data_IF_055235020934
#
_entry.id   IF_055235020934
#
_cell.length_a   1.000
_cell.length_b   1.000
_cell.length_c   1.000
_cell.angle_alpha   90.00
_cell.angle_beta   90.00
_cell.angle_gamma   90.00
#
_symmetry.space_group_name_H-M   'P 1'
#
loop_
_entity.id
_entity.type
_entity.pdbx_description
1 polymer ?
#
# COMPACT_ATOMS: atom_id res chain seq x y z
N UNK A 1 -55.12 39.57 -2.70
CA UNK A 1 -53.50 40.09 -2.95
C UNK A 1 -52.68 39.26 -1.73
N UNK A 2 -52.21 37.97 -2.24
CA UNK A 2 -51.53 37.31 -0.97
C UNK A 2 -49.36 37.34 -1.37
N UNK A 3 -48.90 37.59 -0.48
CA UNK A 3 -47.54 37.76 -0.68
C UNK A 3 -46.80 36.70 -0.90
N UNK A 4 -46.14 36.44 -1.34
CA UNK A 4 -45.31 35.29 -1.82
C UNK A 4 -43.96 34.99 -0.49
N UNK A 5 -44.45 33.88 0.13
CA UNK A 5 -42.79 33.27 0.87
C UNK A 5 -41.40 32.46 0.46
N UNK A 6 -40.65 33.32 0.74
CA UNK A 6 -39.31 32.99 -0.19
C UNK A 6 -38.75 31.98 1.08
N UNK A 7 -38.89 30.52 0.44
CA UNK A 7 -38.26 29.42 0.89
C UNK A 7 -36.31 30.06 1.05
N UNK A 8 -36.05 29.59 1.78
CA UNK A 8 -34.21 29.75 2.02
C UNK A 8 -33.76 28.30 1.73
N UNK A 9 -32.71 28.57 0.98
CA UNK A 9 -32.20 27.04 0.56
C UNK A 9 -31.54 25.83 1.42
N UNK A 10 -31.60 24.91 1.82
CA UNK A 10 -31.06 23.80 2.13
C UNK A 10 -29.39 24.13 2.81
N UNK A 11 -29.17 23.98 3.75
CA UNK A 11 -27.74 24.17 4.92
C UNK A 11 -26.90 22.90 3.67
N UNK A 12 -25.97 23.37 3.73
CA UNK A 12 -25.37 22.35 3.17
C UNK A 12 -24.02 21.89 4.45
N UNK A 13 -24.17 20.49 4.99
CA UNK A 13 -24.00 19.75 5.85
C UNK A 13 -21.93 19.59 5.50
N UNK A 14 -21.09 20.12 5.92
CA UNK A 14 -20.01 20.23 5.60
C UNK A 14 -19.41 18.98 6.44
N UNK A 15 -18.90 17.93 5.74
CA UNK A 15 -18.81 16.53 6.38
C UNK A 15 -17.34 16.70 7.06
N UNK A 16 -17.30 16.97 8.38
CA UNK A 16 -16.41 17.09 9.04
C UNK A 16 -15.21 15.37 8.69
N UNK A 17 -14.20 15.81 8.27
CA UNK A 17 -13.56 15.21 8.36
C UNK A 17 -12.44 14.49 9.46
N UNK A 18 -13.21 13.43 9.98
CA UNK A 18 -13.68 12.97 11.45
C UNK A 18 -12.17 11.60 11.46
N UNK A 19 -12.25 10.84 10.23
CA UNK A 19 -11.19 10.05 9.94
C UNK A 19 -9.94 10.38 10.28
N UNK A 20 -9.26 11.17 9.47
CA UNK A 20 -8.06 11.86 9.29
C UNK A 20 -7.34 11.90 10.69
N UNK A 21 -8.14 12.39 12.17
CA UNK A 21 -8.08 12.97 13.37
C UNK A 21 -7.51 11.56 13.93
N UNK A 22 -8.50 10.10 14.08
CA UNK A 22 -8.06 9.19 15.24
C UNK A 22 -7.23 8.15 14.36
N UNK A 23 -6.79 8.40 13.42
CA UNK A 23 -5.62 7.34 12.61
C UNK A 23 -4.72 7.79 12.88
N UNK A 24 -4.36 9.30 12.94
CA UNK A 24 -3.13 10.23 12.71
C UNK A 24 -2.89 10.22 14.62
N UNK A 25 -3.71 10.12 15.42
CA UNK A 25 -3.41 9.55 16.76
C UNK A 25 -2.97 8.08 17.10
N UNK A 26 -3.55 7.24 16.22
CA UNK A 26 -3.08 5.78 16.69
C UNK A 26 -1.84 5.29 16.09
N UNK A 27 -1.50 6.04 14.53
CA UNK A 27 -0.12 5.61 14.37
C UNK A 27 0.92 6.08 15.25
N UNK A 28 0.49 7.11 15.78
CA UNK A 28 2.06 7.45 17.58
C UNK A 28 1.61 6.41 18.34
N UNK A 29 1.21 5.70 18.74
CA UNK A 29 0.85 5.00 20.00
C UNK A 29 1.82 3.84 20.07
N UNK A 30 2.59 3.65 20.69
CA UNK A 30 3.20 2.62 21.31
C UNK A 30 2.72 1.39 21.23
N UNK A 31 2.92 0.44 20.42
CA UNK A 31 2.11 -1.16 20.37
C UNK A 31 2.52 -1.82 21.67
N UNK A 32 1.78 -2.49 22.71
CA UNK A 32 1.97 -3.03 24.27
C UNK A 32 2.29 -4.39 23.37
N UNK A 33 3.26 -5.03 23.52
CA UNK A 33 4.25 -5.69 22.68
C UNK A 33 3.80 -7.02 23.73
N UNK A 34 3.07 -8.33 23.13
CA UNK A 34 2.79 -9.25 23.87
C UNK A 34 1.54 -9.28 24.83
N UNK A 35 0.89 -8.27 24.18
CA UNK A 35 -0.48 -7.91 25.25
C UNK A 35 -1.44 -8.24 24.81
N UNK A 36 -1.67 -7.66 23.00
CA UNK A 36 -3.02 -7.90 22.53
C UNK A 36 -2.71 -9.38 21.76
N UNK A 37 -4.19 -10.35 22.04
CA UNK A 37 -4.35 -11.52 21.48
C UNK A 37 -4.24 -11.25 19.91
N UNK A 38 -3.82 -12.52 19.73
CA UNK A 38 -3.24 -12.33 18.05
C UNK A 38 -5.08 -12.53 16.92
N UNK A 39 -5.94 -13.25 17.52
CA UNK A 39 -7.42 -12.55 17.03
C UNK A 39 -7.35 -11.42 16.77
N UNK A 40 -7.25 -10.28 17.78
CA UNK A 40 -7.46 -9.07 17.81
C UNK A 40 -6.53 -8.16 16.57
N UNK A 41 -7.41 -7.30 15.90
CA UNK A 41 -6.56 -6.78 14.98
C UNK A 41 -6.39 -5.57 15.44
N UNK A 42 -4.76 -4.93 15.44
CA UNK A 42 -4.61 -4.05 16.09
C UNK A 42 -4.37 -2.24 15.71
N UNK A 43 -5.97 -1.98 15.38
CA UNK A 43 -6.24 -1.03 14.68
C UNK A 43 -6.28 0.37 15.42
N UNK A 44 -6.74 -0.08 17.17
CA UNK A 44 -6.35 1.25 17.99
C UNK A 44 -4.35 1.70 18.08
N UNK A 45 -3.63 0.80 16.99
CA UNK A 45 -1.69 1.55 17.20
C UNK A 45 -1.90 1.82 15.75
N UNK A 46 -2.96 1.60 14.75
CA UNK A 46 -2.81 2.29 13.59
C UNK A 46 -2.40 1.80 12.23
N UNK A 47 -3.00 0.24 12.70
CA UNK A 47 -3.07 -0.65 11.94
C UNK A 47 -4.35 -0.41 10.69
N UNK A 48 -4.77 -0.58 9.70
CA UNK A 48 -5.79 -0.47 8.95
C UNK A 48 -5.94 -1.87 8.41
N UNK A 49 -7.20 -2.19 8.39
CA UNK A 49 -7.89 -3.88 7.90
C UNK A 49 -8.05 -3.25 6.41
N UNK A 50 -7.59 -4.78 5.35
CA UNK A 50 -7.58 -5.37 4.57
C UNK A 50 -8.90 -5.94 4.31
N UNK A 51 -9.79 -5.81 4.62
CA UNK A 51 -10.92 -7.07 5.02
C UNK A 51 -11.54 -7.22 3.39
N UNK A 52 -11.32 -7.11 2.64
CA UNK A 52 -11.79 -7.90 0.89
C UNK A 52 -10.57 -9.40 1.02
N UNK A 53 -9.76 -9.44 1.71
CA UNK A 53 -9.02 -10.07 1.34
C UNK A 53 -9.55 -11.67 2.29
N UNK A 54 -10.25 -11.00 3.18
CA UNK A 54 -11.07 -11.96 3.84
C UNK A 54 -10.01 -13.25 4.90
N UNK A 55 -9.08 -11.79 5.44
CA UNK A 55 -7.99 -12.49 6.40
C UNK A 55 -7.93 -12.17 7.72
N UNK A 56 -9.34 -11.70 8.46
CA UNK A 56 -9.22 -11.06 9.59
C UNK A 56 -9.22 -9.64 9.90
N UNK A 57 -8.96 -8.69 8.18
CA UNK A 57 -8.22 -7.39 8.65
C UNK A 57 -6.80 -7.61 8.06
N UNK A 58 -6.02 -8.80 8.19
CA UNK A 58 -4.39 -8.76 7.93
C UNK A 58 -4.74 -8.90 6.15
N UNK A 59 -3.32 -7.72 5.58
CA UNK A 59 -2.71 -7.96 4.26
C UNK A 59 -2.41 -8.64 3.60
N UNK A 60 -1.97 -9.73 5.34
CA UNK A 60 -0.80 -11.62 4.35
C UNK A 60 -0.72 -11.64 5.94
N UNK A 61 -0.97 -13.25 5.74
CA UNK A 61 -0.53 -14.57 7.04
C UNK A 61 0.55 -14.92 6.56
N UNK A 62 1.76 -14.90 6.90
CA UNK A 62 2.77 -15.89 6.46
C UNK A 62 3.48 -16.88 7.64
N UNK A 63 3.81 -18.15 7.85
CA UNK A 63 3.81 -19.01 8.59
C UNK A 63 4.93 -19.87 8.22
N UNK A 64 6.21 -19.77 8.56
CA UNK A 64 7.25 -20.07 7.88
C UNK A 64 7.04 -21.76 8.36
N UNK A 65 7.59 -22.78 7.98
CA UNK A 65 7.31 -24.33 8.54
C UNK A 65 8.55 -24.89 8.42
N UNK A 66 9.88 -24.30 8.22
CA UNK A 66 11.31 -24.17 8.35
C UNK A 66 11.89 -22.99 8.46
N UNK A 67 12.98 -23.00 9.76
CA UNK A 67 13.17 -21.91 9.72
C UNK A 67 15.07 -22.66 10.09
N UNK A 68 15.68 -22.02 9.56
CA UNK A 68 17.14 -22.05 9.02
C UNK A 68 18.48 -21.02 9.37
N UNK A 69 19.49 -21.40 9.65
CA UNK A 69 20.68 -20.61 9.40
C UNK A 69 20.45 -19.19 8.10
N UNK A 70 19.98 -19.78 6.93
CA UNK A 70 19.88 -18.70 5.70
C UNK A 70 18.32 -18.05 5.87
N UNK A 71 17.72 -18.29 6.91
CA UNK A 71 16.25 -17.80 6.97
C UNK A 71 15.03 -18.83 7.10
N UNK A 72 13.81 -18.26 7.03
CA UNK A 72 12.59 -19.06 6.88
C UNK A 72 12.52 -19.55 5.94
N UNK A 73 11.84 -20.82 5.42
CA UNK A 73 11.89 -21.28 4.46
C UNK A 73 10.51 -22.09 4.73
N UNK A 74 9.83 -22.75 3.58
CA UNK A 74 8.52 -23.50 3.51
C UNK A 74 7.25 -22.87 4.10
N UNK A 75 7.47 -21.46 3.59
CA UNK A 75 6.67 -20.56 3.81
C UNK A 75 5.03 -20.63 3.68
N UNK A 76 4.04 -20.54 4.45
CA UNK A 76 2.84 -21.15 4.07
C UNK A 76 2.11 -20.04 3.96
N UNK A 77 1.15 -19.29 2.87
CA UNK A 77 0.57 -18.05 3.02
C UNK A 77 -0.88 -18.61 2.77
N UNK A 78 -1.13 -18.14 4.36
CA UNK A 78 -2.45 -18.60 5.19
C UNK A 78 -3.48 -17.78 4.10
N UNK A 79 -4.53 -18.90 3.48
CA UNK A 79 -6.20 -18.55 3.05
C UNK A 79 -6.89 -18.50 3.75
N UNK A 80 -7.97 -17.82 3.76
CA UNK A 80 -9.37 -18.05 4.65
C UNK A 80 -9.45 -19.48 4.90
N UNK A 81 -9.03 -20.37 4.10
CA UNK A 81 -9.56 -21.88 4.55
C UNK A 81 -8.65 -22.48 5.28
N UNK A 82 -7.22 -21.65 6.37
CA UNK A 82 -6.81 -22.10 7.02
C UNK A 82 -7.04 -20.91 8.40
N UNK A 83 -7.71 -19.97 8.10
CA UNK A 83 -8.27 -19.39 9.36
C UNK A 83 -9.07 -20.05 10.09
N UNK A 84 -8.79 -19.93 11.61
CA UNK A 84 -10.00 -20.19 13.30
C UNK A 84 -11.08 -19.08 12.76
N UNK A 85 -12.55 -19.35 12.51
CA UNK A 85 -13.63 -18.20 11.81
C UNK A 85 -12.85 -16.72 11.67
N UNK A 86 -12.97 -15.81 12.17
CA UNK A 86 -12.34 -14.47 11.37
C UNK A 86 -11.01 -14.27 11.74
N UNK A 87 -9.83 -15.71 12.75
CA UNK A 87 -9.41 -15.14 13.26
C UNK A 87 -8.10 -16.06 12.21
N UNK A 88 -7.63 -15.11 11.62
CA UNK A 88 -6.45 -15.61 10.69
C UNK A 88 -5.06 -15.45 11.00
N UNK A 89 -4.64 -14.80 11.92
CA UNK A 89 -3.07 -14.79 12.45
C UNK A 89 -2.99 -16.08 13.34
N UNK A 90 -2.20 -17.26 12.73
CA UNK A 90 -2.47 -18.43 13.58
C UNK A 90 -1.09 -18.37 14.26
N UNK A 91 -1.10 -18.58 15.42
CA UNK A 91 0.46 -19.62 16.33
C UNK A 91 1.51 -19.53 15.25
N UNK A 92 2.40 -18.61 15.50
CA UNK A 92 3.94 -19.04 14.61
C UNK A 92 3.83 -18.24 13.80
N UNK A 93 2.94 -17.64 13.19
CA UNK A 93 2.60 -16.79 11.78
C UNK A 93 3.24 -15.20 11.93
N UNK A 94 3.54 -14.88 10.89
CA UNK A 94 4.12 -13.10 10.75
C UNK A 94 2.42 -12.66 9.85
N UNK A 95 1.64 -11.52 10.49
CA UNK A 95 0.67 -10.90 10.31
C UNK A 95 0.87 -10.01 9.68
N UNK A 96 0.65 -9.39 8.23
CA UNK A 96 1.24 -8.14 7.78
C UNK A 96 -0.01 -7.60 7.92
N UNK A 97 0.10 -5.71 7.90
CA UNK A 97 -0.97 -5.45 7.88
C UNK A 97 -0.70 -4.20 6.62
N UNK A 98 -1.98 -3.05 6.60
CA UNK A 98 -1.60 -2.01 5.86
C UNK A 98 -1.52 -0.77 7.07
N UNK A 99 -1.58 0.47 6.65
CA UNK A 99 -1.15 1.22 7.08
C UNK A 99 -2.03 2.84 6.27
N UNK A 100 -1.82 3.91 7.19
CA UNK A 100 -2.52 4.76 6.70
C UNK A 100 -1.71 5.22 5.36
N UNK A 101 -2.73 6.13 4.23
CA UNK A 101 -1.93 6.37 3.49
C UNK A 101 -0.73 7.32 3.42
N UNK A 102 -0.06 7.35 2.68
CA UNK A 102 1.45 8.06 3.13
C UNK A 102 2.27 7.52 4.36
N UNK A 103 2.17 6.80 5.12
CA UNK A 103 2.86 5.70 6.19
C UNK A 103 2.65 4.35 5.69
N UNK A 104 3.82 3.71 5.79
CA UNK A 104 4.66 2.38 5.92
C UNK A 104 4.35 1.45 7.20
N UNK A 105 4.35 -0.30 7.33
CA UNK A 105 4.37 -1.08 7.98
C UNK A 105 6.39 -1.06 8.38
N UNK A 106 6.42 -0.48 9.58
CA UNK A 106 7.51 -0.54 10.13
C UNK A 106 8.41 -2.35 10.93
N UNK A 107 7.21 -3.06 11.26
CA UNK A 107 7.58 -4.61 11.59
C UNK A 107 7.83 -5.27 10.71
N UNK A 108 8.82 -5.81 10.33
CA UNK A 108 9.35 -6.95 9.72
C UNK A 108 10.13 -7.78 10.86
N UNK A 109 10.81 -8.83 10.75
CA UNK A 109 11.64 -9.89 11.65
C UNK A 109 13.19 -9.52 10.50
N UNK A 110 14.28 -9.70 11.65
CA UNK A 110 15.69 -9.35 10.67
C UNK A 110 15.70 -10.90 9.82
N UNK A 111 15.34 -11.76 10.33
CA UNK A 111 15.42 -12.88 9.58
C UNK A 111 14.21 -13.03 8.92
N UNK A 112 14.97 -12.50 7.19
CA UNK A 112 13.92 -13.04 6.10
C UNK A 112 14.01 -14.33 5.38
N UNK A 113 13.31 -14.54 4.17
CA UNK A 113 13.04 -15.88 3.58
C UNK A 113 14.42 -16.36 2.60
N UNK A 114 14.73 -17.30 2.85
CA UNK A 114 15.67 -17.87 2.26
C UNK A 114 16.39 -17.95 1.04
N UNK A 115 15.12 -17.91 0.27
CA UNK A 115 15.45 -17.90 -0.95
C UNK A 115 14.63 -16.44 -1.57
N UNK A 116 14.74 -15.56 -0.80
CA UNK A 116 14.43 -14.30 -1.04
C UNK A 116 12.97 -13.39 -0.67
N UNK A 117 11.91 -14.29 -0.59
CA UNK A 117 10.52 -14.44 0.18
C UNK A 117 11.12 -12.83 1.46
N UNK A 118 10.25 -12.39 1.22
CA UNK A 118 10.33 -11.03 2.31
C UNK A 118 9.16 -11.33 3.30
N UNK A 119 9.04 -11.05 4.34
CA UNK A 119 8.12 -11.58 5.44
C UNK A 119 8.50 -10.06 6.56
N UNK A 120 6.72 -10.17 6.40
CA UNK A 120 6.51 -8.55 7.40
C UNK A 120 5.51 -8.92 8.66
N UNK A 121 5.39 -7.99 9.23
CA UNK A 121 3.77 -8.10 10.37
C UNK A 121 4.41 -8.01 11.50
N UNK A 122 3.50 -8.19 12.60
CA UNK A 122 3.79 -8.80 14.07
C UNK A 122 3.64 -10.31 13.87
N UNK A 123 4.06 -11.07 14.76
CA UNK A 123 4.26 -12.36 14.72
C UNK A 123 3.44 -12.75 16.12
N UNK A 124 2.30 -13.95 15.63
CA UNK A 124 1.76 -14.44 16.82
C UNK A 124 2.48 -15.66 17.18
N UNK A 125 3.02 -15.53 18.97
CA UNK A 125 3.54 -15.93 19.42
C UNK A 125 2.87 -16.52 21.16
N UNK A 126 2.40 -17.36 21.62
CA UNK A 126 2.03 -17.51 22.94
C UNK A 126 0.52 -17.23 22.90
N UNK A 127 -0.08 -17.15 21.51
CA UNK A 127 -1.06 -16.55 21.46
C UNK A 127 -1.34 -15.34 21.83
N UNK A 128 -0.18 -13.94 21.57
CA UNK A 128 -0.02 -12.90 21.56
C UNK A 128 0.67 -12.39 20.21
N UNK A 129 0.40 -11.04 20.25
CA UNK A 129 0.99 -10.31 19.05
C UNK A 129 2.35 -10.01 19.59
N UNK A 130 3.30 -9.80 18.97
CA UNK A 130 4.88 -9.50 19.00
C UNK A 130 5.47 -8.64 17.64
N UNK A 131 6.14 -7.53 18.17
CA UNK A 131 6.60 -6.74 17.30
C UNK A 131 8.13 -7.94 16.63
N UNK A 132 8.00 -7.76 15.50
CA UNK A 132 9.13 -8.53 14.87
C UNK A 132 10.33 -7.08 14.32
N UNK A 133 10.13 -6.02 14.51
CA UNK A 133 11.15 -4.90 14.78
C UNK A 133 11.21 -4.44 15.78
N UNK A 134 11.93 -4.65 16.86
CA UNK A 134 12.14 -4.06 18.61
C UNK A 134 12.56 -2.98 18.78
N UNK A 135 13.29 -3.14 17.81
CA UNK A 135 14.04 -1.17 17.35
C UNK A 135 12.80 0.13 17.40
N UNK A 136 11.49 -0.36 17.00
CA UNK A 136 10.68 0.59 16.86
C UNK A 136 9.38 -0.04 17.02
N UNK A 137 8.44 0.69 18.21
CA UNK A 137 7.69 0.84 19.22
C UNK A 137 6.26 0.68 18.61
N UNK A 138 6.39 1.42 17.48
CA UNK A 138 4.98 1.35 16.68
C UNK A 138 4.45 0.40 15.46
N UNK A 139 3.04 0.60 14.79
CA UNK A 139 3.38 0.22 13.96
C UNK A 139 3.15 0.64 12.17
N UNK A 140 3.06 1.83 12.35
CA UNK A 140 2.97 2.64 11.29
C UNK A 140 3.65 3.86 11.43
N UNK A 141 5.35 4.13 10.30
CA UNK A 141 5.94 5.65 10.24
C UNK A 141 5.93 5.65 9.20
N UNK A 142 6.10 7.06 8.84
CA UNK A 142 6.28 8.13 7.66
C UNK A 142 8.01 7.02 7.18
N UNK A 143 8.09 6.98 5.88
CA UNK A 143 9.58 6.89 5.13
C UNK A 143 10.20 8.16 5.10
N UNK A 144 11.02 8.95 4.41
CA UNK A 144 11.61 9.88 4.09
C UNK A 144 10.33 11.35 4.95
N UNK A 145 11.33 11.93 5.63
CA UNK A 145 10.52 13.46 5.37
C UNK A 145 10.86 14.48 4.68
N UNK A 146 11.88 14.27 3.61
CA UNK A 146 12.34 15.41 2.86
C UNK A 146 11.79 15.51 1.93
N UNK A 147 10.72 14.88 1.38
CA UNK A 147 9.97 14.90 0.52
C UNK A 147 8.63 14.83 0.87
N UNK A 148 7.20 15.34 0.45
CA UNK A 148 5.75 14.57 -0.01
C UNK A 148 5.75 14.62 -1.77
N UNK A 149 5.40 13.14 -1.37
CA UNK A 149 5.05 12.96 -2.49
C UNK A 149 2.94 12.43 -2.47
N UNK A 150 2.74 13.09 -3.68
CA UNK A 150 0.98 13.29 -3.24
C UNK A 150 0.42 12.47 -5.08
N UNK A 151 -0.57 11.83 -5.25
CA UNK A 151 -1.46 11.65 -6.31
C UNK A 151 -2.56 12.80 -5.98
N UNK A 152 -2.81 13.20 -7.39
CA UNK A 152 -3.86 14.08 -7.14
C UNK A 152 -4.91 13.65 -8.85
N UNK A 153 -5.85 13.26 -8.20
CA UNK A 153 -7.10 12.61 -8.82
C UNK A 153 -7.96 13.65 -10.02
N UNK A 154 -7.52 14.15 -11.12
CA UNK A 154 -8.35 14.84 -12.18
C UNK A 154 -9.78 14.17 -12.71
N UNK A 155 -9.75 12.72 -12.76
CA UNK A 155 -10.89 12.43 -13.21
C UNK A 155 -12.23 12.44 -12.23
N UNK A 156 -13.34 11.96 -13.56
CA UNK A 156 -14.92 11.93 -12.96
C UNK A 156 -14.72 10.83 -11.60
N UNK A 157 -13.80 9.86 -11.86
CA UNK A 157 -14.59 8.74 -10.57
C UNK A 157 -13.11 8.02 -10.68
N UNK A 158 -12.99 7.41 -9.69
CA UNK A 158 -11.79 6.98 -8.34
C UNK A 158 -10.63 6.29 -8.76
N UNK A 159 -9.67 6.39 -8.93
CA UNK A 159 -8.36 5.27 -8.89
C UNK A 159 -8.06 4.80 -8.15
N UNK A 160 -8.19 3.37 -7.70
CA UNK A 160 -7.81 2.61 -6.99
C UNK A 160 -6.42 2.31 -7.25
N UNK A 161 -5.22 2.98 -6.33
CA UNK A 161 -4.21 2.75 -6.47
C UNK A 161 -3.20 1.88 -5.57
N UNK A 162 -2.90 0.65 -6.02
CA UNK A 162 -2.03 -0.21 -5.02
C UNK A 162 -1.30 -0.91 -4.76
N UNK A 163 -0.49 -0.12 -3.66
CA UNK A 163 0.71 -0.56 -3.65
C UNK A 163 0.84 -2.05 -3.34
N UNK A 164 2.78 -2.47 -3.34
CA UNK A 164 2.94 -4.22 -2.63
C UNK A 164 2.94 -3.96 -1.23
N UNK A 165 2.65 -4.91 -0.63
CA UNK A 165 2.46 -5.65 0.51
C UNK A 165 3.86 -5.93 0.98
N UNK A 166 5.15 -4.79 1.55
CA UNK A 166 6.39 -4.80 1.27
C UNK A 166 6.67 -4.11 2.30
N UNK A 167 7.67 -5.16 3.65
CA UNK A 167 7.60 -6.60 3.22
C UNK A 167 6.47 -7.22 4.12
N UNK A 168 6.24 -8.49 3.39
CA UNK A 168 5.37 -9.53 3.41
C UNK A 168 5.10 -10.43 2.41
N UNK A 169 3.68 -10.37 1.58
CA UNK A 169 3.55 -11.62 0.87
C UNK A 169 3.73 -10.89 -1.09
N UNK A 170 4.21 -9.56 -0.73
CA UNK A 170 4.69 -8.97 -2.46
C UNK A 170 3.37 -8.41 -2.89
N UNK A 171 1.89 -9.22 -2.75
CA UNK A 171 0.75 -8.37 -3.07
C UNK A 171 0.62 -7.32 -3.32
N UNK A 172 0.07 -6.82 -4.22
CA UNK A 172 -0.36 -5.12 -4.36
C UNK A 172 -1.75 -4.66 -3.61
N UNK A 173 -2.10 -5.12 -2.08
CA UNK A 173 -3.12 -5.04 -1.64
C UNK A 173 -3.10 -3.94 -0.27
N UNK A 174 -1.81 -3.05 -0.40
CA UNK A 174 -2.26 -1.84 0.61
C UNK A 174 -2.85 -0.89 -0.48
N UNK A 175 -4.17 -0.38 0.00
CA UNK A 175 -4.50 0.81 -1.08
C UNK A 175 -4.75 2.29 -0.85
N UNK A 176 -4.46 3.01 -1.82
CA UNK A 176 -4.45 4.43 -1.77
C UNK A 176 -5.83 4.74 -2.81
N UNK A 177 -6.92 5.18 -1.80
CA UNK A 177 -8.21 5.28 -3.24
C UNK A 177 -8.17 6.63 -3.71
N UNK A 178 -7.71 6.74 -4.69
CA UNK A 178 -7.85 8.62 -5.25
C UNK A 178 -9.61 8.48 -5.78
N UNK A 179 -10.23 9.41 -4.40
CA UNK A 179 -11.43 9.81 -5.06
C UNK A 179 -11.20 10.85 -6.18
N UNK A 180 -12.79 10.95 -6.67
CA UNK A 180 -12.55 12.54 -7.77
C UNK A 180 -11.99 13.34 -7.27
N UNK A 181 -11.58 14.21 -7.51
CA UNK A 181 -10.93 15.42 -7.35
C UNK A 181 -10.05 15.46 -5.76
N UNK A 182 -9.70 14.87 -5.55
CA UNK A 182 -8.73 14.29 -4.47
C UNK A 182 -7.65 14.28 -4.19
N UNK A 183 -7.18 14.75 -3.21
CA UNK A 183 -4.98 14.45 -3.37
C UNK A 183 -5.18 13.40 -2.19
N UNK A 184 -4.28 12.72 -2.44
CA UNK A 184 -3.89 11.22 -1.31
C UNK A 184 -2.16 11.23 -1.19
N UNK A 185 -1.62 11.34 -0.18
CA UNK A 185 -0.34 11.27 0.30
C UNK A 185 0.62 9.34 -0.33
N UNK A 186 1.18 9.52 -1.32
CA UNK A 186 2.15 8.70 -1.11
C UNK A 186 2.94 8.24 -0.06
N UNK A 187 3.50 7.09 0.35
CA UNK A 187 4.22 6.64 1.35
C UNK A 187 6.02 6.56 0.28
N UNK A 188 6.85 7.50 0.56
CA UNK A 188 7.96 7.48 0.18
C UNK A 188 9.27 6.92 1.01
N UNK A 189 9.54 5.19 0.99
CA UNK A 189 10.53 4.93 1.62
C UNK A 189 11.59 5.84 1.49
N UNK A 190 12.55 5.88 2.81
CA UNK A 190 14.38 5.98 2.19
C UNK A 190 14.79 4.49 2.03
N UNK A 191 15.72 4.59 1.38
CA UNK A 191 16.33 3.00 1.05
C UNK A 191 17.49 2.68 2.08
N UNK A 192 17.91 4.08 2.73
CA UNK A 192 18.38 3.73 3.93
C UNK A 192 18.38 3.26 5.03
N UNK A 193 16.92 3.61 5.30
CA UNK A 193 16.53 3.54 6.70
C UNK A 193 15.36 2.89 7.19
N UNK A 194 15.34 2.42 5.86
CA UNK A 194 13.66 1.35 5.74
C UNK A 194 14.10 -0.04 5.45
N UNK A 195 13.24 -0.90 5.04
CA UNK A 195 13.07 -2.33 5.19
C UNK A 195 14.46 -2.64 3.82
N UNK A 196 15.42 -3.37 3.39
CA UNK A 196 16.94 -3.85 2.42
C UNK A 196 16.41 -5.20 2.23
N UNK A 197 15.99 -5.87 1.13
CA UNK A 197 15.66 -6.68 0.55
C UNK A 197 17.13 -7.14 0.00
N UNK A 198 17.63 -8.50 0.27
CA UNK A 198 18.84 -9.04 0.06
C UNK A 198 20.39 -7.86 -0.09
N UNK A 199 20.00 -7.00 0.96
CA UNK A 199 20.77 -6.03 1.16
C UNK A 199 21.03 -4.98 0.11
N UNK A 200 19.57 -4.74 -0.31
CA UNK A 200 19.16 -4.00 -2.04
C UNK A 200 18.15 -2.89 -1.27
N UNK A 201 18.28 -1.59 -1.33
CA UNK A 201 17.23 -0.16 -1.26
C UNK A 201 15.93 -0.67 -1.68
N UNK A 202 14.58 -0.38 -0.96
CA UNK A 202 13.89 -0.78 -1.49
C UNK A 202 13.20 0.99 -1.87
N UNK A 203 12.12 0.32 -2.98
CA UNK A 203 11.20 1.65 -3.33
C UNK A 203 9.86 1.15 -3.19
N UNK A 204 9.10 1.90 -2.89
CA UNK A 204 7.69 1.63 -2.92
C UNK A 204 6.61 1.38 -4.70
N UNK A 205 6.34 0.18 -5.04
CA UNK A 205 5.42 0.59 -6.04
C UNK A 205 4.37 0.03 -5.69
N UNK A 206 3.41 1.03 -6.79
CA UNK A 206 2.31 1.07 -6.99
C UNK A 206 1.47 0.99 -8.23
N UNK A 207 0.29 0.08 -8.47
CA UNK A 207 0.33 0.08 -9.14
C UNK A 207 -1.45 0.51 -10.01
N UNK A 208 -1.29 1.10 -10.66
CA UNK A 208 -2.49 2.14 -11.51
C UNK A 208 -3.31 0.91 -12.34
N UNK A 209 -4.61 1.18 -11.22
CA UNK A 209 -5.75 0.18 -12.06
C UNK A 209 -6.74 1.11 -12.88
N UNK A 210 -7.83 0.66 -13.79
CA UNK A 210 -8.82 1.14 -14.20
C UNK A 210 -9.34 2.29 -13.32
N UNK A 211 -9.95 3.29 -14.07
CA UNK A 211 -11.27 4.13 -13.42
C UNK A 211 -12.65 3.72 -12.97
N UNK A 212 -12.81 3.63 -11.66
CA UNK A 212 -13.86 3.11 -11.40
C UNK A 212 -14.13 1.70 -10.71
N UNK A 213 -12.55 1.54 -10.67
CA UNK A 213 -12.32 -0.14 -9.98
C UNK A 213 -12.25 0.56 -8.33
N UNK A 214 -13.22 -0.41 -7.86
CA UNK A 214 -13.35 -0.54 -6.03
C UNK A 214 -11.77 -1.12 -5.95
N UNK A 215 -11.65 -0.58 -4.31
CA UNK A 215 -10.33 -0.88 -3.75
C UNK A 215 -10.32 -2.36 -3.55
N UNK A 216 -11.50 -2.97 -3.30
CA UNK A 216 -11.81 -4.75 -2.89
C UNK A 216 -11.32 -5.28 -4.09
N UNK A 217 -11.95 -4.80 -5.64
CA UNK A 217 -11.56 -5.39 -6.97
C UNK A 217 -10.19 -5.35 -7.12
N UNK A 218 -9.34 -3.78 -7.52
CA UNK A 218 -8.17 -3.86 -7.88
C UNK A 218 -7.18 -4.17 -6.76
N UNK A 219 -7.09 -3.86 -5.57
CA UNK A 219 -5.90 -4.41 -4.87
C UNK A 219 -5.81 -5.55 -4.10
N UNK A 220 -5.78 -6.89 -5.25
CA UNK A 220 -5.77 -8.28 -4.99
C UNK A 220 -4.82 -8.65 -5.77
N UNK A 221 -4.24 -10.28 -5.76
CA UNK A 221 -3.33 -11.00 -6.98
C UNK A 221 -4.65 -11.32 -7.53
N UNK A 222 -4.43 -10.89 -9.11
CA UNK A 222 -6.04 -11.00 -10.49
C UNK A 222 -5.06 -12.48 -10.82
N UNK A 223 -5.39 -12.97 -12.12
CA UNK A 223 -5.44 -14.01 -12.45
C UNK A 223 -5.00 -13.37 -14.00
N UNK A 224 -4.42 -14.42 -14.82
CA UNK A 224 -3.45 -14.60 -16.06
C UNK A 224 -5.14 -14.01 -17.08
N UNK A 225 -4.77 -12.06 -17.68
CA UNK A 225 -6.18 -11.98 -18.80
C UNK A 225 -6.81 -10.96 -17.64
N UNK A 226 -6.96 -10.66 -16.48
CA UNK A 226 -7.42 -9.34 -15.67
C UNK A 226 -6.78 -8.23 -16.34
N UNK A 227 -7.11 -7.23 -15.45
CA UNK A 227 -6.63 -6.08 -15.84
C UNK A 227 -6.15 -4.95 -14.79
N UNK A 228 -6.52 -5.54 -13.38
CA UNK A 228 -5.91 -5.14 -12.21
C UNK A 228 -5.17 -5.91 -11.34
N UNK A 229 -4.75 -5.33 -10.08
CA UNK A 229 -4.05 -6.19 -9.17
C UNK A 229 -2.78 -6.17 -9.87
N UNK A 230 -1.95 -7.53 -9.92
CA UNK A 230 -0.40 -7.58 -10.20
C UNK A 230 -0.59 -7.66 -12.24
N UNK A 231 -1.90 -7.21 -12.80
CA UNK A 231 -2.22 -7.23 -14.15
C UNK A 231 -2.74 -5.76 -14.16
N UNK A 232 -2.23 -4.82 -13.54
CA UNK A 232 -2.57 -3.37 -13.58
C UNK A 232 -1.80 -2.87 -14.76
N UNK A 233 -2.22 -1.96 -15.98
CA UNK A 233 -1.48 -1.63 -16.80
C UNK A 233 -0.05 -1.26 -16.70
N UNK A 234 -0.24 -0.38 -15.79
CA UNK A 234 1.26 0.59 -15.17
C UNK A 234 1.67 0.60 -14.23
N UNK A 235 2.73 0.99 -13.73
CA UNK A 235 3.27 0.89 -12.35
C UNK A 235 3.64 2.13 -12.00
N UNK A 236 4.11 3.14 -10.79
CA UNK A 236 4.60 3.77 -10.18
C UNK A 236 5.48 3.31 -9.12
N UNK A 237 6.59 3.89 -9.56
CA UNK A 237 8.03 4.05 -8.65
C UNK A 237 7.66 5.10 -7.80
N UNK A 238 8.12 5.01 -6.16
CA UNK A 238 8.12 6.16 -5.66
C UNK A 238 9.19 5.75 -4.44
N UNK A 239 10.39 6.54 -4.10
CA UNK A 239 11.51 6.20 -3.35
C UNK A 239 12.72 7.59 -2.99
N UNK A 240 13.38 7.39 -1.90
CA UNK A 240 14.23 8.26 -1.78
C UNK A 240 15.62 7.95 -1.34
N UNK A 241 16.59 7.80 -2.18
CA UNK A 241 18.09 7.43 -1.84
C UNK A 241 19.25 9.04 -2.22
N UNK A 242 19.75 9.06 -1.62
CA UNK A 242 21.05 9.84 -1.86
C UNK A 242 20.78 11.35 -1.97
N UNK A 243 20.03 11.40 -1.08
CA UNK A 243 19.59 12.97 -1.01
C UNK A 243 18.23 13.41 -2.58
N UNK A 244 17.99 11.90 -2.87
CA UNK A 244 16.89 12.35 -4.14
C UNK A 244 15.91 11.64 -3.80
N UNK A 245 14.47 12.87 -4.25
CA UNK A 245 13.63 11.31 -4.84
C UNK A 245 13.55 11.27 -5.99
N UNK A 246 13.13 9.84 -6.14
CA UNK A 246 12.76 9.03 -7.55
C UNK A 246 11.47 8.46 -7.78
N UNK A 247 10.97 9.33 -8.91
CA UNK A 247 9.60 9.00 -9.38
C UNK A 247 9.46 8.49 -10.62
N UNK A 248 9.06 7.70 -11.11
CA UNK A 248 9.00 6.97 -12.71
C UNK A 248 7.47 6.21 -12.71
N UNK A 249 7.09 6.51 -14.03
CA UNK A 249 5.62 5.82 -14.56
C UNK A 249 5.76 4.91 -15.28
N UNK A 250 5.78 3.28 -15.27
CA UNK A 250 6.03 2.79 -16.37
C UNK A 250 5.19 1.69 -16.65
N UNK A 251 5.75 0.81 -17.87
CA UNK A 251 4.91 0.09 -17.78
C UNK A 251 4.73 -1.52 -17.24
N UNK A 252 3.74 -2.17 -17.13
CA UNK A 252 3.84 -3.36 -16.38
C UNK A 252 4.40 -4.24 -17.16
N UNK A 253 5.08 -4.58 -17.83
CA UNK A 253 5.78 -5.53 -19.11
C UNK A 253 6.40 -6.30 -18.04
N UNK A 254 6.25 -7.96 -18.60
CA UNK A 254 5.92 -8.47 -19.58
C UNK A 254 4.26 -8.59 -18.94
N UNK A 255 3.74 -8.73 -17.71
CA UNK A 255 2.28 -9.15 -17.20
C UNK A 255 1.57 -8.58 -17.77
N UNK A 256 1.61 -7.14 -18.16
CA UNK A 256 -0.02 -6.71 -18.50
C UNK A 256 0.52 -5.71 -20.30
N UNK A 257 0.32 -6.87 -21.32
CA UNK A 257 0.74 -6.41 -22.62
C UNK A 257 -0.62 -5.94 -23.81
N UNK A 258 -1.63 -5.75 -22.69
CA UNK A 258 -2.83 -6.08 -23.87
C UNK A 258 -3.77 -5.00 -23.26
N UNK A 259 -3.74 -4.73 -22.34
CA UNK A 259 -4.47 -2.95 -21.35
C UNK A 259 -3.61 -1.83 -21.24
N UNK A 260 -4.02 -0.59 -21.55
CA UNK A 260 -3.39 0.59 -21.27
C UNK A 260 -4.52 1.24 -20.29
N UNK A 261 -3.90 2.11 -20.02
CA UNK A 261 -4.62 2.88 -19.25
C UNK A 261 -5.25 4.20 -20.18
N UNK A 262 -6.87 4.24 -19.74
CA UNK A 262 -7.76 5.05 -20.86
C UNK A 262 -7.49 6.45 -19.78
N UNK A 263 -6.69 7.19 -19.62
CA UNK A 263 -6.03 7.90 -18.58
C UNK A 263 -5.14 8.83 -18.72
N UNK A 264 -4.68 9.78 -18.70
CA UNK A 264 -3.00 10.56 -18.37
C UNK A 264 -2.34 10.19 -16.99
N UNK A 265 -1.28 9.99 -16.82
CA UNK A 265 -0.37 9.82 -15.81
C UNK A 265 0.53 11.29 -16.25
N UNK A 266 0.52 12.08 -15.41
CA UNK A 266 1.93 12.90 -15.47
C UNK A 266 2.73 13.62 -13.88
N UNK A 267 3.61 12.97 -13.96
CA UNK A 267 4.77 13.43 -12.86
C UNK A 267 4.54 15.26 -12.84
N UNK A 268 4.39 15.70 -11.83
CA UNK A 268 4.56 17.21 -11.46
C UNK A 268 5.34 17.58 -10.66
N UNK A 269 6.53 18.47 -10.73
CA UNK A 269 7.74 18.80 -9.87
C UNK A 269 8.54 17.77 -10.47
N UNK A 270 9.83 18.05 -9.71
CA UNK A 270 11.07 17.47 -10.01
C UNK A 270 12.07 17.96 -11.12
N UNK A 271 13.02 17.33 -11.48
CA UNK A 271 13.96 18.15 -12.30
C UNK A 271 13.45 17.44 -13.48
N UNK A 272 12.79 16.23 -13.76
CA UNK A 272 12.65 15.44 -15.08
C UNK A 272 10.73 15.59 -15.34
N UNK A 273 10.52 15.35 -16.52
CA UNK A 273 9.32 15.75 -16.82
C UNK A 273 9.14 13.96 -17.55
N UNK A 274 8.15 13.56 -17.12
CA UNK A 274 7.04 12.40 -17.41
C UNK A 274 5.78 12.71 -17.50
N UNK A 275 5.44 11.94 -18.84
CA UNK A 275 3.80 11.56 -18.89
C UNK A 275 3.45 11.02 -19.64
N UNK A 276 2.83 9.21 -18.77
CA UNK A 276 2.05 8.83 -19.72
C UNK A 276 0.92 9.29 -20.59
N UNK A 277 0.85 9.05 -21.84
CA UNK A 277 -0.64 9.24 -22.64
C UNK A 277 -0.97 8.24 -23.92
N UNK A 278 -2.08 7.23 -23.77
CA UNK A 278 -1.92 6.66 -25.12
C UNK A 278 -1.60 5.21 -24.82
N UNK A 279 -0.91 4.79 -24.29
CA UNK A 279 0.03 3.87 -24.46
C UNK A 279 1.95 4.05 -24.60
N UNK A 280 2.03 5.82 -24.35
CA UNK A 280 3.36 6.11 -24.88
C UNK A 280 3.71 7.17 -23.39
N UNK A 281 4.84 6.58 -22.63
CA UNK A 281 5.71 6.90 -21.67
C UNK A 281 6.31 8.12 -22.04
N UNK A 282 6.69 9.42 -22.00
CA UNK A 282 7.30 10.48 -22.46
C UNK A 282 7.85 11.40 -21.51
N UNK A 283 9.08 11.46 -21.81
CA UNK A 283 9.99 12.53 -21.28
C UNK A 283 11.05 13.70 -21.79
N UNK A 284 12.31 14.59 -21.78
CA UNK A 284 12.76 15.09 -22.26
C UNK A 284 11.44 16.51 -22.44
N UNK A 285 12.30 17.56 -23.01
CA UNK A 285 11.32 18.97 -23.18
C UNK A 285 10.71 18.69 -24.09
N UNK A 286 9.03 19.36 -23.71
CA UNK A 286 7.56 18.80 -24.20
C UNK A 286 7.47 17.81 -24.29
N UNK A 287 7.65 16.58 -23.84
CA UNK A 287 7.26 15.62 -23.89
C UNK A 287 7.83 14.77 -25.72
N UNK A 288 8.69 15.25 -25.81
CA UNK A 288 9.57 15.01 -26.77
C UNK A 288 10.25 12.94 -27.42
N UNK A 289 10.80 12.25 -26.13
CA UNK A 289 10.81 11.37 -26.01
C UNK A 289 10.25 10.33 -25.40
N UNK A 290 9.71 9.41 -26.15
CA UNK A 290 8.59 8.87 -26.23
C UNK A 290 9.12 7.47 -26.43
N UNK A 291 8.25 5.89 -25.29
CA UNK A 291 8.63 4.86 -25.25
C UNK A 291 7.35 4.01 -24.73
N UNK A 292 7.33 2.61 -25.08
CA UNK A 292 6.41 2.11 -24.76
C UNK A 292 6.26 1.42 -23.11
N UNK A 293 7.77 1.90 -22.82
CA UNK A 293 8.26 0.92 -21.46
C UNK A 293 7.76 1.85 -20.22
N UNK A 294 8.40 3.54 -20.37
CA UNK A 294 8.84 3.64 -19.12
C UNK A 294 10.41 4.36 -19.40
#
# INVERSE_FOLDING_TARGET
>A
AASPSVVAPPVQNKVQDTSSSSNAAAVNRAFPDGEIDCSTFPSDYGAVPVDWLNLGGWASVQKPNVVEVSGFNDILTVTKNECQGDNCCLEGAFCSYACPEGYMKYQWPSTQGATGQSVGGLQCKNGKLHLTNPSINTLCATGTNNVNVWIENRLSKNVAICRTNYPGDENMSIPVDAQPGSKKKLACPDSATYYRWQNKGTSAQYYLNLPGYSVDKACRWGKPGDDFGNWAPANLGVGWTDGRAWLSVFANHPTQTQVTLPYTVEIVGGNTKCRYKNGQYCGGDNYSTCSTEG
#
